data_IF_115119698952
#
_entry.id   IF_115119698952
#
_cell.length_a   1.000
_cell.length_b   1.000
_cell.length_c   1.000
_cell.angle_alpha   90.00
_cell.angle_beta   90.00
_cell.angle_gamma   90.00
#
_symmetry.space_group_name_H-M   'P 1'
#
loop_
_entity.id
_entity.type
_entity.pdbx_description
1 polymer ?
#
# COMPACT_ATOMS: atom_id res chain seq x y z
N UNK A 1 11.16 7.19 12.04
CA UNK A 1 10.42 8.20 11.37
C UNK A 1 9.62 7.30 11.06
N UNK A 2 8.48 7.78 10.20
CA UNK A 2 7.22 6.94 9.86
C UNK A 2 7.13 7.76 8.55
N UNK A 3 7.25 6.85 7.65
CA UNK A 3 6.76 7.23 6.21
C UNK A 3 5.28 6.90 5.37
N UNK A 4 4.67 7.66 5.17
CA UNK A 4 3.76 7.14 4.16
C UNK A 4 3.79 8.00 2.68
N UNK A 5 3.29 7.21 1.40
CA UNK A 5 3.33 7.95 0.29
C UNK A 5 2.08 7.05 -0.43
N UNK A 6 0.81 8.06 -0.52
CA UNK A 6 0.05 8.01 -1.09
C UNK A 6 -0.65 8.69 -2.05
N UNK A 7 -1.32 8.35 -2.93
CA UNK A 7 -2.76 8.68 -3.85
C UNK A 7 -4.02 7.90 -3.95
N UNK A 8 -4.87 8.62 -4.18
CA UNK A 8 -6.36 8.00 -4.87
C UNK A 8 -6.42 6.67 -5.71
N UNK A 9 -7.15 5.81 -5.19
CA UNK A 9 -7.24 4.22 -5.83
C UNK A 9 -8.96 4.59 -5.77
N UNK A 10 -9.41 3.63 -7.06
CA UNK A 10 -10.40 3.57 -7.49
C UNK A 10 -11.66 3.31 -6.10
N UNK A 11 -12.97 3.66 -6.38
CA UNK A 11 -13.76 3.27 -4.88
C UNK A 11 -13.74 1.64 -5.07
N UNK A 12 -14.05 0.98 -3.30
CA UNK A 12 -14.29 -0.95 -3.40
C UNK A 12 -15.23 -1.59 -4.40
N UNK A 13 -15.98 -0.86 -4.95
CA UNK A 13 -17.10 -1.62 -5.55
C UNK A 13 -16.41 -1.38 -7.09
N UNK A 14 -15.46 -1.99 -7.67
CA UNK A 14 -15.20 -1.65 -9.00
C UNK A 14 -14.72 -2.98 -9.79
N UNK A 15 -14.98 -3.42 -10.92
CA UNK A 15 -14.65 -3.86 -11.86
C UNK A 15 -13.10 -4.73 -11.22
N UNK A 16 -12.19 -4.42 -11.22
CA UNK A 16 -10.78 -4.70 -11.16
C UNK A 16 -10.40 -5.16 -9.26
N UNK A 17 -11.45 -4.87 -8.52
CA UNK A 17 -10.98 -5.09 -6.89
C UNK A 17 -10.35 -6.00 -6.28
N UNK A 18 -10.61 -7.56 -7.36
CA UNK A 18 -9.97 -8.67 -6.84
C UNK A 18 -8.39 -8.71 -7.04
N UNK A 19 -7.87 -7.68 -8.32
CA UNK A 19 -7.07 -7.74 -9.19
C UNK A 19 -6.36 -6.48 -8.03
N UNK A 20 -7.00 -5.66 -7.85
CA UNK A 20 -6.12 -4.69 -7.01
C UNK A 20 -5.91 -5.33 -5.73
N UNK A 21 -6.27 -6.17 -4.91
CA UNK A 21 -6.51 -6.88 -3.79
C UNK A 21 -4.99 -7.92 -4.26
N UNK A 22 -5.15 -8.27 -5.02
CA UNK A 22 -3.84 -9.43 -5.63
C UNK A 22 -2.31 -8.85 -5.82
N UNK A 23 -2.53 -7.51 -6.86
CA UNK A 23 -1.76 -6.80 -6.66
C UNK A 23 -0.85 -6.21 -5.25
N UNK A 24 -2.08 -5.49 -4.33
CA UNK A 24 -1.73 -5.29 -3.41
C UNK A 24 -0.55 -6.21 -2.45
N UNK A 25 -1.43 -7.72 -2.42
CA UNK A 25 -0.75 -8.66 -1.64
C UNK A 25 0.64 -8.68 -1.75
N UNK A 26 1.09 -8.38 -3.29
CA UNK A 26 2.27 -8.66 -3.88
C UNK A 26 3.21 -7.82 -3.34
N UNK A 27 2.53 -6.36 -3.73
CA UNK A 27 3.31 -5.09 -3.69
C UNK A 27 3.91 -4.77 -1.89
N UNK A 28 2.76 -5.21 -1.29
CA UNK A 28 3.09 -4.92 0.38
C UNK A 28 1.37 -4.89 1.26
N UNK A 29 1.17 -5.80 0.78
CA UNK A 29 0.01 -6.70 1.56
C UNK A 29 0.26 -7.47 1.95
N UNK A 30 1.07 -8.48 2.35
CA UNK A 30 1.36 -9.32 3.52
C UNK A 30 3.49 -9.49 3.85
N UNK A 31 2.92 -10.29 4.52
CA UNK A 31 4.73 -10.42 5.30
C UNK A 31 5.78 -10.64 4.06
N UNK A 32 5.44 -11.62 3.07
CA UNK A 32 6.47 -11.54 2.22
C UNK A 32 6.30 -10.60 1.22
N UNK A 33 5.90 -9.86 1.05
CA UNK A 33 5.50 -8.88 -0.49
C UNK A 33 7.16 -7.93 -0.31
N UNK A 34 6.62 -7.31 -1.60
CA UNK A 34 7.75 -6.72 -1.95
C UNK A 34 9.02 -5.70 -1.46
N UNK A 35 7.84 -4.46 -0.41
CA UNK A 35 8.55 -3.74 0.22
C UNK A 35 8.74 -4.10 1.80
N UNK A 36 8.00 -5.15 2.33
CA UNK A 36 8.36 -5.80 3.48
C UNK A 36 9.93 -6.45 3.38
N UNK A 37 10.19 -7.31 2.59
CA UNK A 37 11.17 -7.99 2.49
C UNK A 37 12.68 -6.97 2.25
N UNK A 38 12.12 -5.94 1.26
CA UNK A 38 12.67 -4.87 0.91
C UNK A 38 13.69 -4.28 2.55
N UNK A 39 12.51 -4.10 2.56
CA UNK A 39 13.13 -2.43 3.92
C UNK A 39 12.95 -3.22 5.22
N UNK A 40 12.64 -4.84 5.26
CA UNK A 40 12.54 -5.60 6.76
C UNK A 40 13.67 -6.93 6.75
N UNK A 41 13.77 -7.08 6.14
CA UNK A 41 14.30 -8.18 5.79
C UNK A 41 15.88 -8.04 5.17
N UNK A 42 16.21 -7.56 4.18
CA UNK A 42 17.09 -7.34 3.30
C UNK A 42 17.80 -6.10 4.08
N UNK A 43 17.16 -5.07 4.02
CA UNK A 43 18.13 -4.08 4.71
C UNK A 43 17.84 -3.70 6.29
N UNK A 44 17.56 -4.26 7.13
CA UNK A 44 16.80 -4.24 8.17
C UNK A 44 16.73 -2.84 8.77
N UNK A 45 16.03 -1.83 8.17
CA UNK A 45 15.63 -0.47 8.36
C UNK A 45 14.29 -0.50 9.45
N UNK A 46 13.11 -1.54 8.91
CA UNK A 46 11.78 -1.45 9.58
C UNK A 46 11.65 -3.17 10.46
N UNK A 47 10.55 -2.98 11.28
CA UNK A 47 10.30 -3.76 12.24
C UNK A 47 8.97 -4.33 11.30
N UNK A 48 8.66 -3.43 9.69
CA UNK A 48 7.79 -4.04 8.91
C UNK A 48 6.76 -2.93 8.26
N UNK A 49 6.86 -3.07 7.14
CA UNK A 49 6.52 -1.58 5.94
C UNK A 49 5.39 -2.66 4.73
N UNK A 50 4.49 -2.09 4.15
CA UNK A 50 3.75 -2.41 2.92
C UNK A 50 2.95 -1.26 2.45
N UNK A 51 2.16 -1.91 1.86
CA UNK A 51 1.03 -1.03 0.94
C UNK A 51 -0.29 -1.16 1.53
N UNK A 52 -0.99 -0.53 1.66
CA UNK A 52 -2.64 -0.34 2.08
C UNK A 52 -3.39 -0.20 1.21
N UNK A 53 -4.26 -0.80 0.68
CA UNK A 53 -5.71 0.08 -0.06
C UNK A 53 -6.74 0.40 1.02
N UNK A 54 -7.05 1.36 1.45
CA UNK A 54 -8.02 1.24 2.53
C UNK A 54 -9.31 1.94 1.68
N UNK A 55 -10.26 0.83 2.39
CA UNK A 55 -11.51 0.43 2.04
C UNK A 55 -12.89 1.62 1.68
N UNK A 56 -13.34 2.33 0.75
CA UNK A 56 -14.32 3.33 0.77
C UNK A 56 -15.47 3.22 -0.25
N UNK A 57 -16.33 3.76 -0.03
CA UNK A 57 -17.41 3.65 -1.35
C UNK A 57 -16.91 4.52 -2.14
N UNK A 58 -16.18 5.88 -2.12
CA UNK A 58 -15.77 6.61 -2.94
C UNK A 58 -14.78 6.49 -2.90
N UNK A 59 -13.19 7.34 -3.90
CA UNK A 59 -12.23 7.68 -4.07
C UNK A 59 -11.89 6.99 -2.55
N UNK A 60 -11.06 5.87 -2.47
CA UNK A 60 -10.12 5.13 -1.40
C UNK A 60 -8.60 5.72 -1.68
N UNK A 61 -7.97 5.70 -0.37
CA UNK A 61 -6.30 5.94 -0.30
C UNK A 61 -5.49 4.41 -0.89
N UNK A 62 -4.85 4.27 -1.84
CA UNK A 62 -3.43 3.78 -1.66
C UNK A 62 -2.35 4.26 -0.70
N UNK A 63 -1.69 3.39 -0.13
CA UNK A 63 -0.28 4.21 0.51
C UNK A 63 0.37 3.09 0.42
N UNK A 64 2.05 3.50 0.52
CA UNK A 64 2.66 2.74 1.08
C UNK A 64 2.73 3.13 2.80
N UNK A 65 3.08 2.30 4.03
CA UNK A 65 3.65 2.95 4.84
C UNK A 65 5.30 1.94 5.58
N UNK A 66 5.97 3.08 6.01
CA UNK A 66 7.10 2.09 6.42
C UNK A 66 7.01 3.16 7.90
N UNK A 67 6.86 2.34 8.95
CA UNK A 67 8.12 2.76 9.99
C UNK A 67 9.50 2.39 10.50
N UNK A 68 10.38 3.30 10.00
CA UNK A 68 12.02 2.88 9.83
C UNK A 68 12.63 3.80 10.68
N UNK A 69 14.44 3.34 11.03
CA UNK A 69 15.21 4.14 11.36
C UNK A 69 15.69 5.23 11.11
N UNK A 70 15.80 6.32 11.72
CA UNK A 70 15.50 7.87 11.99
C UNK A 70 16.82 8.25 10.74
N UNK A 71 17.85 7.60 10.92
CA UNK A 71 18.99 7.64 9.97
C UNK A 71 18.62 7.15 8.76
N UNK A 72 17.89 6.40 8.13
CA UNK A 72 17.47 5.81 7.20
C UNK A 72 16.43 6.18 6.39
N UNK A 73 16.00 7.10 6.69
CA UNK A 73 14.52 7.71 6.27
C UNK A 73 14.80 8.04 4.98
N UNK A 74 15.78 9.06 4.68
CA UNK A 74 16.30 9.28 2.86
C UNK A 74 16.08 7.45 2.41
N UNK A 75 16.93 6.73 2.52
CA UNK A 75 17.30 5.48 2.06
C UNK A 75 15.98 4.92 2.02
N UNK A 76 15.15 4.62 2.74
CA UNK A 76 13.98 3.90 2.96
C UNK A 76 12.72 4.69 1.77
N UNK A 77 13.01 5.93 1.74
CA UNK A 77 11.30 6.62 0.83
C UNK A 77 12.41 6.45 -0.60
N UNK A 78 13.70 6.21 -0.82
CA UNK A 78 14.37 6.07 -1.76
C UNK A 78 13.74 4.33 -2.48
N UNK A 79 14.00 3.12 -1.52
CA UNK A 79 13.48 2.24 -1.51
C UNK A 79 11.99 2.00 -1.91
N UNK A 80 11.02 2.83 -0.74
CA UNK A 80 9.39 2.57 -1.11
C UNK A 80 9.70 2.81 -2.98
N UNK A 81 10.29 3.92 -3.17
CA UNK A 81 9.87 4.93 -4.69
C UNK A 81 9.95 3.95 -5.67
N UNK A 82 11.39 3.24 -5.14
CA UNK A 82 11.82 2.15 -6.83
C UNK A 82 11.13 0.72 -6.54
N UNK A 83 11.01 0.30 -5.47
CA UNK A 83 9.83 -0.76 -5.70
C UNK A 83 7.84 -0.24 -5.96
N UNK A 84 7.44 0.60 -5.73
CA UNK A 84 6.48 1.02 -6.29
C UNK A 84 6.79 1.29 -7.91
N UNK A 85 7.86 2.00 -8.43
CA UNK A 85 8.36 2.54 -9.75
C UNK A 85 8.21 1.10 -10.56
N UNK A 86 9.14 -0.41 -10.33
CA UNK A 86 9.46 -0.80 -10.68
C UNK A 86 8.22 -2.42 -10.76
N UNK A 87 7.27 -2.29 -9.54
CA UNK A 87 6.01 -3.13 -10.43
C UNK A 87 5.21 -2.72 -11.29
N UNK A 88 5.67 -1.37 -12.07
CA UNK A 88 4.85 -0.75 -13.26
C UNK A 88 5.64 -1.57 -14.36
N UNK A 89 7.16 -1.50 -14.17
CA UNK A 89 8.47 -1.81 -15.61
C UNK A 89 8.91 -2.70 -15.12
N UNK A 90 10.08 -2.92 -14.92
CA UNK A 90 10.89 -3.28 -14.59
C UNK A 90 11.11 -4.83 -14.15
N UNK A 91 10.13 -4.44 -13.14
CA UNK A 91 9.61 -5.82 -12.18
C UNK A 91 8.24 -6.04 -12.13
N UNK A 92 7.85 -6.90 -13.23
CA UNK A 92 6.25 -7.04 -13.23
C UNK A 92 5.85 -8.31 -12.40
N UNK A 93 5.29 -8.34 -11.98
CA UNK A 93 4.49 -9.58 -11.10
C UNK A 93 4.95 -11.04 -11.93
N UNK A 94 5.54 -11.61 -10.99
CA UNK A 94 6.46 -13.15 -11.08
C UNK A 94 4.82 -14.20 -11.38
N UNK A 95 5.24 -15.20 -11.69
CA UNK A 95 4.37 -16.44 -11.38
C UNK A 95 4.22 -16.65 -10.15
N UNK A 96 5.26 -16.63 -9.75
CA UNK A 96 5.58 -17.41 -8.29
C UNK A 96 5.04 -16.53 -7.39
N UNK A 97 5.12 -15.11 -7.20
CA UNK A 97 4.72 -14.17 -7.03
C UNK A 97 2.90 -14.27 -7.03
N UNK A 98 2.76 -14.39 -8.12
CA UNK A 98 1.56 -14.44 -8.31
C UNK A 98 0.49 -15.75 -8.08
N UNK A 99 1.20 -16.76 -7.76
CA UNK A 99 0.83 -18.17 -7.19
C UNK A 99 0.84 -18.17 -5.83
N UNK A 100 1.44 -17.06 -5.18
CA UNK A 100 1.97 -16.87 -3.96
C UNK A 100 0.15 -16.47 -3.12
N UNK A 101 0.39 -15.06 -4.05
CA UNK A 101 -1.02 -14.34 -3.95
C UNK A 101 -2.66 -15.33 -3.76
N UNK A 102 -2.58 -15.86 -5.24
CA UNK A 102 -3.43 -16.17 -5.27
C UNK A 102 -3.62 -17.53 -4.16
N UNK A 103 -2.80 -18.30 -3.33
CA UNK A 103 -3.02 -19.37 -2.48
C UNK A 103 -3.01 -18.45 -1.29
N UNK A 104 -2.55 -17.40 -0.76
CA UNK A 104 -2.79 -16.54 0.43
C UNK A 104 -4.23 -16.08 0.44
N UNK A 105 -4.84 -15.43 -0.38
CA UNK A 105 -6.09 -15.04 -0.80
C UNK A 105 -7.45 -16.38 -0.38
N UNK A 106 -6.97 -17.28 -1.34
CA UNK A 106 -7.73 -18.17 -1.81
C UNK A 106 -8.03 -19.18 -0.18
N UNK A 107 -6.77 -19.70 0.47
CA UNK A 107 -6.81 -20.56 1.73
C UNK A 107 -7.29 -19.65 3.11
N UNK A 108 -6.83 -18.22 3.07
CA UNK A 108 -7.62 -17.74 4.19
C UNK A 108 -9.15 -17.94 4.21
N UNK A 109 -9.55 -18.12 3.10
CA UNK A 109 -11.17 -17.96 2.69
C UNK A 109 -11.97 -18.85 4.50
N UNK A 110 -11.47 -20.37 4.31
CA UNK A 110 -12.68 -20.98 5.55
C UNK A 110 -12.04 -20.32 6.72
N UNK A 111 -10.96 -19.93 7.05
CA UNK A 111 -11.20 -19.38 8.27
C UNK A 111 -11.77 -18.56 8.75
N UNK A 112 -11.83 -17.31 7.53
CA UNK A 112 -12.51 -15.82 7.60
C UNK A 112 -14.00 -15.79 7.75
N UNK A 113 -15.05 -17.15 7.67
CA UNK A 113 -15.96 -17.30 7.89
C UNK A 113 -16.11 -18.51 9.30
N UNK A 114 -15.19 -18.71 10.40
CA UNK A 114 -15.47 -19.57 11.19
C UNK A 114 -16.59 -18.73 12.40
N UNK A 115 -16.50 -17.77 12.62
CA UNK A 115 -17.23 -17.33 13.61
C UNK A 115 -18.60 -16.20 12.83
N UNK A 116 -19.58 -16.43 14.06
CA UNK A 116 -20.79 -15.39 13.25
C UNK A 116 -20.04 -13.79 13.12
N UNK A 117 -18.93 -13.48 13.74
CA UNK A 117 -18.88 -12.16 13.77
C UNK A 117 -18.06 -12.18 12.27
N UNK A 118 -17.31 -13.10 12.37
CA UNK A 118 -16.64 -12.86 11.23
C UNK A 118 -17.64 -12.54 9.77
N UNK A 119 -18.62 -13.76 9.77
CA UNK A 119 -19.90 -13.50 9.01
C UNK A 119 -20.58 -12.58 8.89
N UNK A 120 -20.53 -11.81 9.28
CA UNK A 120 -21.69 -10.37 9.73
C UNK A 120 -20.93 -9.43 9.27
N UNK A 121 -19.29 -9.74 9.46
CA UNK A 121 -18.52 -8.78 9.01
C UNK A 121 -18.59 -8.54 7.27
N UNK A 122 -18.56 -10.26 6.88
CA UNK A 122 -18.30 -10.32 5.42
C UNK A 122 -20.02 -9.83 5.02
N UNK A 123 -21.27 -9.99 5.49
CA UNK A 123 -22.33 -9.17 4.88
C UNK A 123 -22.34 -7.91 5.40
N UNK A 124 -21.66 -7.09 6.10
CA UNK A 124 -22.04 -5.86 6.40
C UNK A 124 -20.95 -5.31 5.33
N UNK A 125 -20.02 -6.05 4.76
CA UNK A 125 -19.21 -4.88 3.77
C UNK A 125 -19.85 -5.28 2.39
N UNK A 126 -20.56 -6.40 1.78
CA UNK A 126 -20.89 -6.55 1.15
C UNK A 126 -22.31 -5.16 0.92
N UNK A 127 -22.98 -4.61 2.14
CA UNK A 127 -23.84 -3.90 2.29
C UNK A 127 -23.36 -2.52 2.40
N UNK A 128 -22.24 -2.37 2.64
CA UNK A 128 -21.43 -1.06 3.25
C UNK A 128 -20.86 -0.67 1.71
N UNK A 129 -20.54 -1.34 1.01
CA UNK A 129 -19.50 -0.87 -0.13
C UNK A 129 -20.52 -1.71 -1.43
N UNK A 130 -21.73 -1.68 -1.10
CA UNK A 130 -22.66 -2.22 -2.14
C UNK A 130 -21.95 -2.85 -3.22
N UNK A 131 -21.85 -4.07 -2.84
CA UNK A 131 -20.94 -4.96 -3.70
C UNK A 131 -22.15 -6.28 -4.03
N UNK A 132 -21.62 -6.77 -4.87
CA UNK A 132 -22.84 -7.66 -5.64
C UNK A 132 -23.22 -8.87 -3.75
N UNK A 133 -24.17 -9.81 -4.14
CA UNK A 133 -24.88 -10.86 -3.14
C UNK A 133 -23.55 -11.89 -3.39
N UNK A 134 -23.64 -12.54 -4.86
CA UNK A 134 -22.31 -13.29 -4.83
C UNK A 134 -20.96 -13.11 -4.99
N UNK A 135 -20.48 -12.04 -4.28
CA UNK A 135 -19.11 -11.61 -4.50
C UNK A 135 -18.65 -12.34 -3.78
N UNK A 136 -18.60 -13.06 -2.62
CA UNK A 136 -18.05 -14.10 -2.16
C UNK A 136 -17.73 -15.44 -2.68
N UNK A 137 -18.98 -15.80 -3.19
CA UNK A 137 -19.01 -17.25 -4.15
C UNK A 137 -18.10 -17.39 -5.07
N UNK A 138 -18.04 -15.91 -5.57
CA UNK A 138 -16.97 -15.99 -6.91
C UNK A 138 -16.14 -15.57 -6.51
N UNK A 139 -15.34 -15.18 -5.75
CA UNK A 139 -14.25 -14.67 -5.63
C UNK A 139 -13.13 -15.47 -5.23
N UNK A 140 -12.89 -16.84 -4.88
CA UNK A 140 -11.82 -17.58 -4.97
C UNK A 140 -11.71 -17.62 -6.49
N UNK A 141 -12.55 -18.19 -7.63
CA UNK A 141 -12.46 -18.43 -9.06
C UNK A 141 -12.03 -17.22 -9.20
N UNK A 142 -12.75 -15.81 -9.20
CA UNK A 142 -11.88 -14.89 -9.99
C UNK A 142 -10.32 -14.90 -9.59
N UNK A 143 -10.01 -14.78 -8.39
CA UNK A 143 -8.52 -14.80 -7.68
C UNK A 143 -7.56 -15.99 -8.32
N UNK A 144 -8.03 -16.83 -8.58
CA UNK A 144 -7.70 -18.04 -9.02
C UNK A 144 -7.48 -17.98 -10.91
N UNK A 145 -8.12 -16.78 -11.63
CA UNK A 145 -8.69 -16.61 -13.20
C UNK A 145 -7.70 -15.51 -13.31
N UNK A 146 -6.71 -14.68 -12.63
CA UNK A 146 -5.95 -13.85 -12.80
C UNK A 146 -4.56 -14.46 -13.52
N UNK A 147 -4.41 -13.83 -14.17
CA UNK A 147 -3.06 -13.88 -14.94
C UNK A 147 -2.12 -12.97 -14.81
N UNK A 148 -0.49 -13.13 -14.53
CA UNK A 148 0.54 -12.24 -14.87
C UNK A 148 0.42 -11.12 -15.94
N UNK A 149 -0.61 -11.20 -17.15
CA UNK A 149 -1.29 -9.86 -17.81
C UNK A 149 -2.28 -9.23 -17.74
N UNK A 150 -2.59 -9.33 -16.22
CA UNK A 150 -4.01 -8.59 -15.79
C UNK A 150 -3.17 -7.77 -14.77
N UNK A 151 -2.03 -8.63 -14.20
CA UNK A 151 -1.22 -7.80 -12.93
C UNK A 151 -0.41 -6.35 -13.74
N UNK A 152 0.62 -7.08 -14.96
CA UNK A 152 0.91 -6.24 -15.58
C UNK A 152 0.26 -4.76 -16.43
N UNK A 153 -1.32 -4.98 -16.45
CA UNK A 153 -1.81 -4.20 -16.83
C UNK A 153 -2.66 -3.19 -16.06
N UNK A 154 -2.75 -3.50 -14.74
CA UNK A 154 -3.26 -3.13 -13.64
C UNK A 154 -2.51 -2.27 -13.03
N UNK A 155 -0.89 -2.87 -12.70
CA UNK A 155 0.16 -2.14 -12.24
C UNK A 155 0.49 -0.38 -12.46
N UNK A 156 0.32 -0.46 -13.22
CA UNK A 156 0.47 1.34 -13.73
C UNK A 156 -0.94 2.36 -14.12
N UNK A 157 -1.74 1.89 -13.62
CA UNK A 157 -3.08 2.47 -13.48
C UNK A 157 -3.44 2.37 -12.01
N UNK A 158 -3.21 1.26 -11.44
CA UNK A 158 -3.53 1.14 -10.09
C UNK A 158 -2.13 2.42 -9.19
N UNK A 159 -0.66 1.96 -9.50
CA UNK A 159 0.39 2.13 -8.47
C UNK A 159 0.63 3.73 -9.30
N UNK A 160 0.85 4.61 -8.32
CA UNK A 160 1.06 5.74 -9.15
C UNK A 160 2.11 6.35 -8.57
N UNK A 161 3.43 6.31 -8.16
CA UNK A 161 4.16 7.12 -7.60
C UNK A 161 5.00 8.46 -7.96
N UNK A 162 4.38 9.38 -9.38
CA UNK A 162 4.70 10.34 -9.54
C UNK A 162 4.12 11.30 -9.02
N UNK A 163 2.49 10.72 -8.41
CA UNK A 163 1.26 11.74 -7.88
C UNK A 163 0.87 11.17 -6.05
N UNK A 164 2.00 10.42 -5.94
CA UNK A 164 2.07 10.42 -4.28
C UNK A 164 2.50 11.74 -3.87
N UNK A 165 1.66 11.77 -2.22
CA UNK A 165 2.22 12.72 -1.89
C UNK A 165 2.47 12.17 -0.31
N UNK A 166 3.67 12.63 -0.07
CA UNK A 166 4.93 11.94 1.11
C UNK A 166 4.65 12.69 2.22
N UNK A 167 3.74 12.36 3.07
CA UNK A 167 3.99 12.54 4.74
C UNK A 167 5.13 11.82 5.77
N UNK A 168 6.11 12.25 5.76
CA UNK A 168 6.84 12.04 6.98
C UNK A 168 6.98 12.53 8.76
N UNK A 169 7.15 11.84 9.20
CA UNK A 169 7.39 11.65 10.66
C UNK A 169 8.18 11.28 11.67
N UNK A 170 8.95 12.63 12.21
CA UNK A 170 10.13 12.04 13.04
C UNK A 170 11.21 13.52 13.12
N UNK A 171 11.96 13.44 13.47
CA UNK A 171 12.77 14.66 14.22
C UNK A 171 13.55 15.30 12.72
N UNK A 172 13.07 15.99 12.28
CA UNK A 172 13.04 17.25 11.52
C UNK A 172 14.86 17.82 11.19
N UNK A 173 15.25 18.02 12.48
CA UNK A 173 17.08 18.23 12.61
C UNK A 173 17.56 17.02 11.57
N UNK A 174 17.58 15.91 12.10
CA UNK A 174 18.24 14.56 11.16
C UNK A 174 17.46 14.46 9.72
N UNK A 175 16.21 14.57 9.48
CA UNK A 175 15.72 13.79 8.37
C UNK A 175 15.79 15.02 7.37
N UNK A 176 15.64 16.38 7.77
CA UNK A 176 15.04 17.05 6.60
C UNK A 176 15.82 17.36 5.14
N UNK A 177 16.93 17.72 5.82
CA UNK A 177 18.26 17.61 4.53
C UNK A 177 18.32 16.27 3.35
N UNK A 178 18.06 15.33 3.53
CA UNK A 178 17.99 13.82 2.76
C UNK A 178 16.61 13.77 2.18
N UNK A 179 15.60 14.15 2.81
CA UNK A 179 14.38 14.65 2.53
C UNK A 179 14.36 15.68 1.42
N UNK A 180 15.15 16.48 1.61
CA UNK A 180 15.30 17.69 0.12
C UNK A 180 16.25 17.03 -0.67
N UNK A 181 16.93 16.03 -0.42
CA UNK A 181 17.78 15.81 -1.69
C UNK A 181 17.06 14.93 -2.85
N UNK A 182 15.72 14.40 -2.45
CA UNK A 182 14.96 13.25 -3.11
C UNK A 182 14.05 14.18 -3.92
N UNK A 183 14.33 15.49 -4.07
CA UNK A 183 13.40 16.13 -4.84
C UNK A 183 12.27 15.88 -5.49
N UNK A 184 11.19 15.07 -4.41
CA UNK A 184 9.65 14.79 -4.90
C UNK A 184 9.00 15.84 -4.85
N UNK A 185 9.20 17.30 -4.72
CA UNK A 185 8.37 18.41 -4.74
C UNK A 185 8.51 19.60 -3.57
N UNK A 186 7.57 19.57 -3.54
CA UNK A 186 7.35 21.14 -2.46
C UNK A 186 7.29 20.46 -0.89
N UNK A 187 8.05 20.84 0.02
CA UNK A 187 8.04 20.46 1.34
C UNK A 187 6.91 21.59 2.12
N UNK A 188 6.02 21.32 2.47
CA UNK A 188 5.51 21.72 3.79
C UNK A 188 5.34 21.34 5.33
N UNK A 189 5.66 22.08 5.99
CA UNK A 189 5.83 21.66 7.64
C UNK A 189 3.81 21.51 8.02
N UNK A 190 3.47 20.62 8.83
CA UNK A 190 2.25 20.48 9.42
C UNK A 190 2.63 20.28 10.52
N UNK A 191 1.44 21.03 11.87
CA UNK A 191 1.63 20.39 12.80
C UNK A 191 0.63 18.48 13.54
N UNK A 192 0.34 18.16 14.65
CA UNK A 192 -0.27 17.29 15.14
C UNK A 192 -1.89 17.34 14.50
N UNK A 193 -2.29 18.51 14.56
CA UNK A 193 -3.27 19.36 13.78
C UNK A 193 -3.47 18.94 12.67
N UNK A 194 -2.67 18.94 11.87
CA UNK A 194 -2.91 18.88 10.39
C UNK A 194 -2.49 20.70 9.79
N UNK A 195 -2.41 21.63 10.44
CA UNK A 195 -2.05 22.84 10.39
C UNK A 195 -0.95 22.77 9.67
N UNK A 196 -0.86 23.81 8.74
CA UNK A 196 0.43 24.04 7.99
C UNK A 196 0.93 25.34 8.68
N UNK A 197 2.32 24.84 9.02
CA UNK A 197 3.30 25.97 9.70
C UNK A 197 3.66 26.57 8.63
N UNK A 198 4.30 28.14 9.50
CA UNK A 198 5.13 29.01 8.78
C UNK A 198 6.69 28.40 8.62
N UNK A 199 7.67 28.53 7.46
CA UNK A 199 8.29 27.50 7.41
C UNK A 199 9.58 28.47 8.08
N UNK A 200 9.75 29.58 9.05
CA UNK A 200 10.47 29.89 9.67
C UNK A 200 10.36 29.52 11.32
N UNK A 201 8.94 28.81 11.44
CA UNK A 201 8.39 28.33 13.09
C UNK A 201 8.89 27.00 12.91
N UNK A 202 9.37 26.01 12.08
CA UNK A 202 9.36 25.00 11.84
C UNK A 202 11.06 24.76 13.07
N UNK A 203 11.85 25.20 13.12
CA UNK A 203 12.82 25.42 14.06
C UNK A 203 13.21 25.10 15.47
N UNK A 204 11.80 25.50 16.45
CA UNK A 204 11.88 25.29 17.65
C UNK A 204 10.67 24.23 18.44
N UNK A 205 11.11 22.95 18.74
CA UNK A 205 11.12 22.20 19.85
C UNK A 205 11.51 21.56 19.96
#
# INVERSE_FOLDING_TARGET
>A
SVIFAGHLAPPKANPDEIAIETLNSVLGGTFTSRVNLNLREDKHWSYGAGTIVWDARGQRLFFAYAPVQTDKTKESMTEVSKELRAIRSDKPVTGDELTQAQSTLTLALPGEWETMNAVAASLGNIVRFGLPDTYYDTYADRVKALTGRDMSALAPRLVQPDHAVWVVVGDRAKIETGIRELNLGEIRYIDADGRVLPAASAGSR
#
